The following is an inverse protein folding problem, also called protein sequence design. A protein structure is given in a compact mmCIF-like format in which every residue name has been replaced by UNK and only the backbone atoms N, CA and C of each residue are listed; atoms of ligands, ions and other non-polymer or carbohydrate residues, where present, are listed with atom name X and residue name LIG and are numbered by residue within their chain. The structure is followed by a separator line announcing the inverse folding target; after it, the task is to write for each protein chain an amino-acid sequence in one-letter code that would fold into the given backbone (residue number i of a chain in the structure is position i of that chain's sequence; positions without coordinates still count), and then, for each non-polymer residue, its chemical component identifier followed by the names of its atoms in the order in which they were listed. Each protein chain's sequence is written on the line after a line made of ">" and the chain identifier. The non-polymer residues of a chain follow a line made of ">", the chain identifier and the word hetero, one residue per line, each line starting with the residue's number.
data_IF_106197624093
#
_entry.id   IF_106197624093
#
_cell.length_a   1.000
_cell.length_b   1.000
_cell.length_c   1.000
_cell.angle_alpha   90.00
_cell.angle_beta   90.00
_cell.angle_gamma   90.00
#
_symmetry.space_group_name_H-M   'P 1'
#
loop_
_entity.id
_entity.type
_entity.pdbx_description
1 polymer ?
#
# COMPACT_ATOMS: atom_id res chain seq x y z
N UNK A 1 -16.81 11.52 -9.67
CA UNK A 1 -17.90 11.16 -9.15
C UNK A 1 -16.99 11.52 -7.62
N UNK A 2 -18.24 12.30 -7.17
CA UNK A 2 -17.69 12.81 -5.39
C UNK A 2 -17.22 11.75 -4.90
N UNK A 3 -16.06 11.97 -4.10
CA UNK A 3 -15.39 11.37 -3.18
C UNK A 3 -16.25 11.01 -1.81
N UNK A 4 -17.17 9.67 -2.10
CA UNK A 4 -17.09 9.65 -0.81
C UNK A 4 -16.73 8.96 -0.09
N UNK A 5 -16.08 9.28 1.39
CA UNK A 5 -15.56 8.67 2.57
C UNK A 5 -16.09 7.61 2.98
N UNK A 6 -17.22 7.69 3.33
CA UNK A 6 -18.31 6.64 4.15
C UNK A 6 -17.95 5.10 3.36
N UNK A 7 -17.87 5.35 1.97
CA UNK A 7 -18.26 3.93 1.56
C UNK A 7 -16.20 3.82 1.15
N UNK A 8 -15.72 4.72 1.51
CA UNK A 8 -14.10 4.14 1.03
C UNK A 8 -14.14 3.81 2.14
N UNK A 9 -14.05 4.08 3.39
CA UNK A 9 -13.68 3.77 4.95
C UNK A 9 -14.38 1.98 4.72
N UNK A 10 -15.62 1.76 4.10
CA UNK A 10 -16.37 0.32 4.10
C UNK A 10 -15.49 -0.12 3.43
N UNK A 11 -15.30 0.03 1.85
CA UNK A 11 -14.69 -0.86 0.73
C UNK A 11 -13.08 -0.97 1.66
N UNK A 12 -12.13 -0.25 1.83
CA UNK A 12 -11.32 -0.48 2.79
C UNK A 12 -11.28 -1.51 4.16
N UNK A 13 -11.68 -1.58 5.05
CA UNK A 13 -12.33 -2.43 5.65
C UNK A 13 -12.80 -3.65 5.77
N UNK A 14 -13.28 -4.06 4.57
CA UNK A 14 -13.45 -4.98 3.93
C UNK A 14 -11.83 -5.83 3.10
N UNK A 15 -11.36 -4.97 2.47
CA UNK A 15 -10.42 -4.94 2.11
C UNK A 15 -9.10 -5.83 2.50
N UNK A 16 -9.16 -4.96 4.35
CA UNK A 16 -8.33 -5.44 5.19
C UNK A 16 -8.47 -6.53 5.99
N UNK A 17 -9.80 -6.96 6.32
CA UNK A 17 -10.55 -7.99 6.60
C UNK A 17 -10.00 -9.53 5.67
N UNK A 18 -9.98 -8.97 4.14
CA UNK A 18 -9.93 -10.36 3.15
C UNK A 18 -8.73 -10.62 3.75
N UNK A 19 -7.24 -9.65 3.40
CA UNK A 19 -6.53 -9.29 3.20
C UNK A 19 -5.33 -10.30 4.40
N UNK A 20 -6.05 -10.15 5.72
CA UNK A 20 -6.08 -11.03 7.24
C UNK A 20 -6.70 -12.03 6.80
N UNK A 21 -7.66 -12.09 6.35
CA UNK A 21 -8.22 -14.15 6.44
C UNK A 21 -7.72 -14.75 5.10
N UNK A 22 -6.73 -14.04 4.35
CA UNK A 22 -5.97 -14.66 3.57
C UNK A 22 -4.41 -14.88 3.98
N UNK A 23 -4.12 -14.41 4.95
CA UNK A 23 -2.74 -14.03 5.67
C UNK A 23 -2.97 -15.35 6.80
N UNK A 24 -4.13 -15.37 7.51
CA UNK A 24 -3.99 -16.61 8.48
C UNK A 24 -4.11 -18.22 7.64
N UNK A 25 -4.72 -18.15 5.94
CA UNK A 25 -4.64 -19.11 5.34
C UNK A 25 -3.20 -19.45 4.87
N UNK A 26 -2.57 -18.67 4.72
CA UNK A 26 -0.88 -18.72 3.75
C UNK A 26 -1.42 -19.12 2.27
N UNK A 27 -1.82 -18.31 1.93
CA UNK A 27 -2.47 -17.86 0.63
C UNK A 27 -2.42 -16.55 -0.06
N UNK A 28 -2.76 -16.37 -1.23
CA UNK A 28 -2.81 -15.43 -1.83
C UNK A 28 -4.60 -15.37 -2.34
N UNK A 29 -4.83 -14.70 -2.60
CA UNK A 29 -5.97 -14.45 -3.75
C UNK A 29 -6.44 -15.62 -4.73
N UNK A 30 -7.54 -16.11 -5.02
CA UNK A 30 -8.07 -17.53 -5.69
C UNK A 30 -8.90 -17.20 -6.64
N UNK A 31 -10.02 -16.24 -6.17
CA UNK A 31 -11.35 -16.17 -6.67
C UNK A 31 -11.50 -14.86 -7.28
N UNK A 32 -12.38 -14.53 -8.39
CA UNK A 32 -12.40 -13.36 -9.17
C UNK A 32 -12.98 -12.30 -7.89
N UNK A 33 -14.12 -12.73 -7.14
CA UNK A 33 -14.77 -12.49 -5.61
C UNK A 33 -13.47 -11.20 -4.94
N UNK A 34 -12.22 -12.34 -4.12
CA UNK A 34 -11.93 -12.20 -3.37
C UNK A 34 -10.51 -10.99 -4.08
N UNK A 35 -10.25 -11.20 -5.51
CA UNK A 35 -9.89 -9.75 -6.04
C UNK A 35 -10.44 -8.75 -6.07
N UNK A 36 -11.66 -8.58 -6.46
CA UNK A 36 -13.05 -7.64 -6.30
C UNK A 36 -12.92 -7.21 -5.36
N UNK A 37 -12.68 -7.65 -4.10
CA UNK A 37 -12.49 -7.10 -2.94
C UNK A 37 -11.54 -6.11 -2.06
N UNK A 38 -10.41 -6.85 -2.56
CA UNK A 38 -9.36 -6.23 -2.57
C UNK A 38 -8.70 -5.16 -3.64
N UNK A 39 -9.11 -4.94 -4.71
CA UNK A 39 -9.23 -4.06 -5.72
C UNK A 39 -9.88 -2.71 -4.76
N UNK A 40 -10.86 -2.97 -4.28
CA UNK A 40 -11.27 -1.80 -3.82
C UNK A 40 -10.57 -0.73 -2.98
N UNK A 41 -9.59 -1.20 -2.21
CA UNK A 41 -8.62 -0.73 -1.53
C UNK A 41 -8.40 0.55 -1.91
N UNK A 42 -8.40 1.84 -1.42
CA UNK A 42 -8.34 2.64 -1.85
C UNK A 42 -7.18 3.79 -1.03
N UNK A 43 -6.81 2.81 0.16
CA UNK A 43 -5.83 3.52 1.33
C UNK A 43 -6.41 4.84 2.02
N UNK A 44 -5.85 5.51 2.96
CA UNK A 44 -6.27 6.44 3.95
C UNK A 44 -6.01 7.99 3.52
N UNK A 45 -5.43 8.45 2.46
CA UNK A 45 -5.16 9.55 1.91
C UNK A 45 -5.89 10.94 1.98
N UNK A 46 -7.37 10.54 2.16
CA UNK A 46 -8.17 11.63 2.63
C UNK A 46 -9.44 11.04 3.39
N UNK A 47 -8.98 10.23 4.36
CA UNK A 47 -9.55 9.71 6.07
C UNK A 47 -8.95 10.23 7.03
N UNK A 48 -8.53 11.64 7.06
CA UNK A 48 -8.16 12.25 8.46
C UNK A 48 -8.64 11.90 9.92
N UNK A 49 -10.07 11.14 9.66
CA UNK A 49 -10.40 10.79 11.08
C UNK A 49 -9.95 9.30 11.51
N UNK A 50 -9.18 8.81 10.58
CA UNK A 50 -8.20 7.85 11.73
C UNK A 50 -7.16 8.18 12.48
N UNK A 51 -6.64 9.72 12.29
CA UNK A 51 -6.18 10.34 13.44
C UNK A 51 -7.09 10.50 14.55
N UNK A 52 -8.19 10.62 14.72
CA UNK A 52 -9.00 10.59 15.64
C UNK A 52 -9.04 9.57 16.71
N UNK A 53 -8.98 9.77 17.92
CA UNK A 53 -9.35 9.01 19.18
C UNK A 53 -10.81 8.14 18.90
N UNK A 54 -10.68 6.37 19.19
CA UNK A 54 -12.32 6.11 18.77
C UNK A 54 -12.26 4.85 19.50
N UNK A 55 -11.65 4.42 20.52
CA UNK A 55 -11.50 3.23 21.51
C UNK A 55 -12.39 3.40 22.41
N UNK A 56 -13.41 4.48 22.73
CA UNK A 56 -14.80 3.84 23.81
C UNK A 56 -15.57 4.85 22.59
N UNK A 57 -17.23 4.70 22.78
CA UNK A 57 -18.52 5.37 23.08
C UNK A 57 -18.27 6.44 23.25
N UNK A 58 -17.63 6.77 24.20
CA UNK A 58 -17.73 8.46 24.42
C UNK A 58 -16.78 9.32 23.72
N UNK A 59 -15.50 9.01 23.10
CA UNK A 59 -14.94 9.44 22.31
C UNK A 59 -15.83 10.39 21.13
N UNK A 60 -17.18 9.68 20.96
CA UNK A 60 -17.70 10.03 19.80
C UNK A 60 -18.04 11.65 19.93
N UNK A 61 -17.90 12.03 21.33
CA UNK A 61 -18.58 13.68 21.54
C UNK A 61 -17.24 14.15 21.32
N UNK A 62 -16.41 13.81 20.81
CA UNK A 62 -14.91 14.65 20.64
C UNK A 62 -14.79 14.95 19.10
N UNK A 63 -15.70 13.91 17.97
CA UNK A 63 -15.84 14.18 16.69
C UNK A 63 -16.45 15.05 16.08
N UNK A 64 -16.41 15.81 14.79
CA UNK A 64 -16.67 16.75 14.66
C UNK A 64 -18.07 16.53 13.63
N UNK A 65 -19.12 16.95 13.72
CA UNK A 65 -20.72 16.60 12.62
C UNK A 65 -20.61 16.25 11.74
N UNK A 66 -19.08 16.40 11.04
CA UNK A 66 -19.25 16.35 9.48
C UNK A 66 -18.42 14.86 9.31
N UNK A 67 -17.86 14.15 10.37
CA UNK A 67 -17.43 12.86 10.61
C UNK A 67 -17.77 12.15 11.43
N UNK A 68 -19.06 12.29 12.38
CA UNK A 68 -18.88 11.36 13.17
C UNK A 68 -20.12 9.88 12.33
N UNK A 69 -20.27 10.21 11.13
CA UNK A 69 -20.34 9.10 10.41
C UNK A 69 -19.37 7.88 10.14
N UNK A 70 -18.23 8.33 10.17
CA UNK A 70 -17.18 7.84 9.90
C UNK A 70 -16.47 7.13 11.50
N UNK A 71 -17.06 7.36 12.44
CA UNK A 71 -17.22 7.23 14.11
C UNK A 71 -17.14 5.49 13.87
N UNK A 72 -18.25 4.88 14.06
CA UNK A 72 -18.55 3.94 14.01
C UNK A 72 -17.57 2.89 13.16
N UNK A 73 -17.43 2.94 11.38
CA UNK A 73 -16.11 2.21 10.50
C UNK A 73 -14.79 2.40 11.63
N UNK A 74 -14.27 3.52 11.90
CA UNK A 74 -12.77 3.65 12.99
C UNK A 74 -13.09 2.86 14.05
N UNK A 75 -14.06 2.32 14.61
CA UNK A 75 -14.21 1.53 15.79
C UNK A 75 -13.97 0.37 15.25
N UNK A 76 -14.76 0.07 14.21
CA UNK A 76 -14.38 -1.65 13.58
C UNK A 76 -13.41 -1.51 13.01
N UNK A 77 -12.49 -0.47 12.33
CA UNK A 77 -11.31 -0.81 11.76
C UNK A 77 -10.32 -1.49 12.63
N UNK A 78 -10.21 -0.49 13.91
CA UNK A 78 -9.55 -0.31 15.07
C UNK A 78 -9.76 -1.72 15.57
N UNK A 79 -11.03 -2.45 15.86
CA UNK A 79 -11.00 -3.81 16.43
C UNK A 79 -10.86 -4.44 15.49
N UNK A 80 -10.87 -4.63 14.15
CA UNK A 80 -10.20 -5.64 13.25
C UNK A 80 -9.00 -5.66 13.29
N UNK A 81 -8.29 -4.78 13.28
CA UNK A 81 -6.98 -4.47 13.34
C UNK A 81 -6.48 -5.69 14.44
N UNK A 82 -7.01 -5.19 16.02
CA UNK A 82 -6.87 -5.70 17.37
C UNK A 82 -6.76 -7.16 17.46
N UNK A 83 -8.05 -7.89 16.39
CA UNK A 83 -8.71 -9.17 16.71
C UNK A 83 -7.32 -10.05 15.71
N UNK A 84 -6.39 -9.20 15.34
CA UNK A 84 -5.68 -9.88 14.11
C UNK A 84 -4.45 -9.21 14.80
N UNK A 85 -3.82 -8.91 15.46
CA UNK A 85 -2.68 -8.42 16.02
C UNK A 85 -2.44 -9.64 17.13
N UNK A 86 -1.01 -10.07 17.13
CA UNK A 86 -0.85 -10.76 18.58
C UNK A 86 -0.18 -10.62 19.75
N UNK A 87 -0.12 -9.24 19.65
CA UNK A 87 -0.03 -8.51 20.85
C UNK A 87 -0.18 -6.96 20.75
N UNK A 88 -0.32 -6.00 21.97
CA UNK A 88 -0.37 -4.77 21.84
C UNK A 88 0.91 -4.18 20.93
N UNK A 89 1.73 -4.53 20.88
CA UNK A 89 2.92 -4.00 20.33
C UNK A 89 2.58 -3.99 18.89
N UNK A 90 2.55 -4.82 18.31
CA UNK A 90 1.91 -5.21 16.58
C UNK A 90 0.51 -4.35 16.30
N UNK A 91 -0.56 -4.60 17.38
CA UNK A 91 -1.42 -3.33 17.49
C UNK A 91 -1.06 -2.63 16.60
N UNK A 92 -0.18 -1.57 17.94
CA UNK A 92 0.34 -0.28 17.88
C UNK A 92 0.96 -0.30 16.78
N UNK A 93 2.05 -0.65 15.76
CA UNK A 93 2.67 -1.12 14.96
C UNK A 93 1.63 -0.77 13.57
N UNK A 94 0.80 -1.57 13.68
CA UNK A 94 -0.53 -1.58 12.49
C UNK A 94 -0.90 0.24 12.54
N UNK A 95 -1.39 0.68 13.74
CA UNK A 95 -2.10 1.63 14.13
C UNK A 95 -0.82 3.14 13.54
N UNK A 96 -0.08 2.41 13.78
CA UNK A 96 1.22 3.94 13.66
C UNK A 96 1.28 3.89 12.08
N UNK A 97 1.52 2.71 11.35
CA UNK A 97 1.65 2.33 9.84
C UNK A 97 0.40 2.72 9.34
N UNK A 98 -0.61 3.04 9.55
CA UNK A 98 -1.96 3.05 8.85
C UNK A 98 -1.94 4.82 9.33
N UNK A 99 -1.77 5.49 10.31
CA UNK A 99 -1.68 7.06 10.64
C UNK A 99 -0.58 7.87 9.94
N UNK A 100 0.67 6.94 9.70
CA UNK A 100 1.80 7.27 8.32
C UNK A 100 1.04 7.45 6.70
N UNK A 101 -0.03 6.32 6.62
CA UNK A 101 -0.03 6.09 5.60
C UNK A 101 -1.78 7.43 5.13
N UNK A 102 -2.14 8.20 6.28
CA UNK A 102 -2.61 9.01 5.79
C UNK A 102 -2.15 10.52 5.30
N UNK A 103 -1.15 10.43 5.39
CA UNK A 103 -0.59 11.92 4.50
C UNK A 103 -0.08 11.49 3.23
N UNK A 104 0.20 10.34 2.47
CA UNK A 104 1.29 9.96 1.71
C UNK A 104 0.21 8.83 0.66
N UNK A 105 -0.72 8.25 1.11
CA UNK A 105 -1.59 7.25 -0.03
C UNK A 105 -2.39 8.34 -1.17
N UNK A 106 -1.35 8.31 -2.26
CA UNK A 106 -2.33 8.74 -3.46
C UNK A 106 -1.94 7.96 -4.42
N UNK A 107 -3.40 7.79 -4.99
CA UNK A 107 -3.28 6.79 -6.10
C UNK A 107 -3.11 7.32 -7.38
N UNK A 108 -2.15 6.78 -8.47
CA UNK A 108 -1.74 7.08 -9.70
C UNK A 108 -2.90 6.36 -10.89
N UNK A 109 -3.49 7.09 -11.54
CA UNK A 109 -4.54 6.67 -12.38
C UNK A 109 -3.94 5.80 -12.89
N UNK A 110 -4.61 4.75 -13.14
CA UNK A 110 -3.93 3.70 -14.32
C UNK A 110 -3.65 4.10 -15.46
N UNK A 111 -4.25 5.00 -16.05
CA UNK A 111 -4.08 5.62 -17.79
C UNK A 111 -2.90 6.05 -17.90
N UNK A 112 -2.14 6.66 -16.52
CA UNK A 112 -0.80 6.91 -16.33
C UNK A 112 0.15 6.32 -16.61
N UNK A 113 -0.08 5.26 -15.76
CA UNK A 113 1.06 3.73 -15.37
C UNK A 113 0.82 3.23 -16.85
N UNK A 114 -0.50 3.22 -17.15
CA UNK A 114 -0.24 1.69 -18.76
C UNK A 114 0.33 3.02 -19.88
N UNK A 115 0.08 4.18 -19.84
CA UNK A 115 0.96 4.92 -20.77
C UNK A 115 1.98 4.77 -20.43
N UNK A 116 2.86 4.62 -19.43
CA UNK A 116 4.27 4.39 -18.87
C UNK A 116 4.95 3.41 -19.40
N UNK A 117 4.20 1.79 -19.34
CA UNK A 117 4.35 0.72 -19.62
C UNK A 117 4.31 0.54 -21.29
N UNK A 118 3.72 1.16 -21.54
CA UNK A 118 3.40 1.08 -22.89
C UNK A 118 4.31 1.52 -23.73
N UNK A 119 4.79 2.54 -23.48
CA UNK A 119 5.81 3.47 -23.78
C UNK A 119 7.09 2.86 -23.65
N UNK A 120 7.23 1.98 -22.64
CA UNK A 120 8.51 1.27 -22.61
C UNK A 120 8.44 -0.16 -23.61
N UNK A 121 7.48 -0.83 -23.96
CA UNK A 121 7.14 -1.76 -24.26
C UNK A 121 7.18 -2.03 -25.84
N UNK A 122 6.54 -0.95 -26.39
CA UNK A 122 6.32 -0.27 -27.61
C UNK A 122 7.88 0.24 -28.35
N UNK A 123 8.95 0.84 -28.13
CA UNK A 123 10.00 1.46 -27.91
C UNK A 123 11.71 -0.31 -27.74
N UNK A 124 10.58 -1.41 -27.83
CA UNK A 124 11.58 -2.43 -27.40
C UNK A 124 12.10 -3.35 -26.74
N UNK A 125 12.09 -2.27 -25.70
CA UNK A 125 12.56 -2.33 -24.08
C UNK A 125 12.06 -3.86 -23.58
N UNK A 126 12.98 -4.90 -23.23
CA UNK A 126 12.40 -6.48 -22.46
C UNK A 126 12.83 -6.31 -20.91
N UNK A 127 12.28 -5.92 -20.60
CA UNK A 127 12.45 -6.08 -18.73
C UNK A 127 12.18 -7.30 -18.43
N UNK A 128 13.26 -7.80 -17.31
CA UNK A 128 13.50 -9.11 -16.88
C UNK A 128 13.64 -8.76 -15.33
N UNK A 129 13.91 -7.68 -14.64
CA UNK A 129 13.73 -7.56 -13.86
C UNK A 129 13.22 -5.79 -13.23
N UNK A 130 12.23 -6.15 -12.27
CA UNK A 130 11.72 -4.42 -12.19
C UNK A 130 11.31 -4.62 -11.13
N UNK A 131 11.47 -2.88 -10.28
CA UNK A 131 11.96 -2.89 -8.98
C UNK A 131 10.61 -1.44 -8.69
N UNK A 132 9.55 -2.36 -7.92
CA UNK A 132 8.36 -1.20 -7.29
C UNK A 132 8.84 -0.78 -6.08
N UNK A 133 9.41 0.64 -5.57
CA UNK A 133 10.01 1.19 -4.41
C UNK A 133 8.99 1.76 -3.31
N UNK A 134 7.85 2.14 -4.07
CA UNK A 134 6.24 2.25 -2.86
C UNK A 134 5.38 1.61 -3.79
N UNK A 135 4.95 0.66 -3.64
CA UNK A 135 4.01 -0.29 -4.66
C UNK A 135 2.30 0.15 -4.55
N UNK A 136 2.23 0.46 -3.24
CA UNK A 136 0.64 0.22 -2.69
C UNK A 136 -0.07 -0.47 -2.84
N UNK A 137 -1.13 -0.92 -3.43
CA UNK A 137 -1.87 -2.12 -3.73
C UNK A 137 -1.08 -2.67 -5.38
N UNK A 138 0.06 -1.88 -5.91
CA UNK A 138 0.62 -2.69 -6.97
C UNK A 138 -0.03 -2.34 -8.38
N UNK A 139 -0.39 -0.74 -8.73
CA UNK A 139 -0.31 -0.15 -9.69
C UNK A 139 0.64 -0.65 -10.98
N UNK A 140 1.60 -0.24 -11.30
CA UNK A 140 2.91 -0.20 -12.05
C UNK A 140 2.75 -1.85 -12.09
N UNK A 141 3.19 -2.71 -11.03
CA UNK A 141 3.35 -4.33 -11.23
C UNK A 141 1.71 -4.56 -12.27
N UNK A 142 0.88 -4.49 -11.94
CA UNK A 142 -0.57 -4.92 -12.98
C UNK A 142 -0.36 -4.23 -14.61
N UNK A 143 0.23 -2.76 -14.43
CA UNK A 143 0.63 -2.66 -15.78
C UNK A 143 1.26 -3.20 -16.42
N UNK A 144 2.76 -3.60 -16.03
CA UNK A 144 3.96 -3.98 -16.58
C UNK A 144 3.91 -5.53 -16.65
N UNK A 145 2.99 -6.18 -15.61
CA UNK A 145 2.98 -7.76 -15.93
C UNK A 145 1.76 -8.11 -16.79
N UNK A 146 0.42 -7.08 -17.04
CA UNK A 146 -0.68 -7.46 -17.84
C UNK A 146 -0.46 -7.69 -19.14
N UNK A 147 -1.27 -8.86 -19.62
CA UNK A 147 -1.18 -9.35 -20.91
C UNK A 147 -0.12 -9.97 -21.43
N UNK A 148 1.13 -10.56 -20.71
CA UNK A 148 1.99 -11.29 -20.42
C UNK A 148 3.13 -10.56 -21.65
N UNK A 149 3.08 -8.97 -21.05
CA UNK A 149 3.97 -8.10 -21.68
C UNK A 149 5.77 -8.70 -21.41
N UNK A 150 5.76 -9.03 -20.56
CA UNK A 150 7.68 -9.45 -20.02
C UNK A 150 7.38 -10.54 -18.82
N UNK A 151 7.34 -11.59 -19.83
CA UNK A 151 6.88 -13.05 -19.59
C UNK A 151 8.23 -13.67 -18.87
N UNK A 152 8.35 -13.98 -17.41
CA UNK A 152 8.83 -14.60 -16.09
C UNK A 152 9.57 -13.00 -15.79
N UNK A 153 9.22 -12.22 -16.29
CA UNK A 153 10.05 -11.05 -15.60
C UNK A 153 10.13 -11.28 -13.91
N UNK A 154 11.03 -10.78 -13.14
CA UNK A 154 11.19 -10.85 -11.60
C UNK A 154 10.61 -9.54 -11.19
N UNK A 155 9.77 -9.67 -10.01
CA UNK A 155 9.57 -8.20 -9.63
C UNK A 155 9.78 -8.51 -8.20
N UNK A 156 10.27 -7.17 -7.60
CA UNK A 156 10.62 -6.42 -6.08
C UNK A 156 9.74 -5.43 -5.83
N UNK A 157 8.64 -5.99 -5.00
CA UNK A 157 8.15 -4.46 -4.80
C UNK A 157 8.34 -4.40 -2.95
N UNK A 158 8.47 -3.18 -2.81
CA UNK A 158 8.53 -2.60 -1.15
C UNK A 158 7.13 -2.08 -1.01
N UNK A 159 6.37 -1.75 -0.12
CA UNK A 159 5.50 -1.12 0.55
C UNK A 159 5.92 -1.15 2.16
N UNK A 160 5.57 0.37 2.30
CA UNK A 160 6.12 0.65 4.00
C UNK A 160 4.68 0.46 4.55
N UNK A 161 3.55 0.86 4.31
CA UNK A 161 2.09 0.50 4.79
C UNK A 161 1.73 -1.11 5.43
N UNK A 162 1.76 -1.08 6.49
CA UNK A 162 1.68 -2.54 6.72
C UNK A 162 0.43 -3.28 5.93
N UNK A 163 -0.74 -2.60 6.70
CA UNK A 163 -2.06 -3.37 5.92
C UNK A 163 -1.61 -3.23 4.38
N UNK A 164 -1.17 -2.09 3.44
CA UNK A 164 -1.25 -1.92 2.00
C UNK A 164 -0.63 -3.38 1.71
N UNK A 165 0.65 -3.59 2.39
CA UNK A 165 1.78 -4.17 2.01
C UNK A 165 1.03 -5.61 2.20
N UNK A 166 -0.19 -5.63 3.21
CA UNK A 166 -0.27 -7.36 2.67
C UNK A 166 -1.37 -7.27 1.81
N UNK A 167 -2.24 -6.31 1.68
CA UNK A 167 -3.38 -6.14 0.35
C UNK A 167 -2.65 -6.51 -0.84
N UNK A 168 -1.39 -5.79 -1.18
CA UNK A 168 0.05 -5.82 -2.07
C UNK A 168 -0.07 -7.32 -2.41
N UNK A 169 0.81 -8.23 -0.89
CA UNK A 169 1.14 -9.73 -1.34
C UNK A 169 -0.23 -10.52 -1.88
N UNK A 170 -1.14 -10.04 -1.23
CA UNK A 170 -2.35 -11.31 -1.25
C UNK A 170 -3.04 -11.01 -2.61
N UNK A 171 -2.90 -9.77 -3.72
CA UNK A 171 -2.74 -9.54 -4.63
C UNK A 171 -1.99 -9.84 -5.66
N UNK A 172 -0.87 -9.94 -5.22
CA UNK A 172 0.26 -10.50 -6.51
C UNK A 172 1.18 -11.41 -5.57
N UNK A 173 0.46 -12.87 -5.42
CA UNK A 173 1.26 -13.84 -5.03
C UNK A 173 2.34 -14.27 -5.50
N UNK A 174 2.85 -13.93 -6.53
CA UNK A 174 3.65 -14.34 -7.41
C UNK A 174 5.21 -13.66 -7.76
N UNK A 175 4.78 -12.45 -6.96
CA UNK A 175 5.83 -11.49 -6.79
C UNK A 175 6.71 -11.14 -5.64
N UNK A 176 7.76 -10.43 -5.36
CA UNK A 176 8.41 -10.74 -4.32
C UNK A 176 8.09 -9.35 -3.97
N UNK A 177 7.29 -9.65 -2.40
CA UNK A 177 7.11 -8.45 -1.90
C UNK A 177 7.99 -8.20 -0.37
N UNK A 178 8.18 -6.69 0.14
CA UNK A 178 8.87 -6.63 1.11
C UNK A 178 7.57 -5.32 1.83
N UNK A 179 6.79 -5.74 3.09
CA UNK A 179 6.78 -4.17 3.84
C UNK A 179 7.35 -4.29 4.64
N UNK A 180 8.38 -3.27 4.26
CA UNK A 180 9.04 -2.30 4.92
C UNK A 180 9.09 -1.18 4.02
N UNK A 181 10.47 -0.24 4.22
CA UNK A 181 10.53 0.94 3.40
C UNK A 181 11.69 0.59 2.60
N UNK A 182 11.24 1.01 1.20
CA UNK A 182 12.67 0.86 -0.11
C UNK A 182 14.52 1.39 0.70
N UNK A 183 14.47 2.24 1.88
CA UNK A 183 15.85 2.70 2.40
C UNK A 183 16.08 1.25 2.76
N UNK A 184 15.86 0.36 3.00
CA UNK A 184 16.61 -1.13 3.50
C UNK A 184 17.29 -2.22 2.51
N UNK A 185 17.08 -1.46 1.34
CA UNK A 185 17.29 -2.54 -0.17
C UNK A 185 18.76 -2.64 0.07
N UNK A 186 18.92 -4.01 0.00
CA UNK A 186 20.80 -4.80 0.09
C UNK A 186 21.14 -4.24 -1.29
N UNK A 187 22.84 -3.76 -0.80
CA UNK A 187 23.54 -3.20 -1.89
C UNK A 187 23.73 -4.16 -2.94
N UNK A 188 23.85 -5.40 -2.70
CA UNK A 188 23.87 -6.13 -3.71
C UNK A 188 22.71 -6.04 -5.24
N UNK A 189 21.72 -5.28 -4.53
CA UNK A 189 20.64 -4.94 -5.92
C UNK A 189 21.16 -3.49 -6.48
N UNK A 190 22.22 -3.17 -6.49
CA UNK A 190 22.81 -2.06 -7.34
C UNK A 190 23.23 -2.57 -8.93
N UNK A 191 22.28 -1.83 -9.68
CA UNK A 191 22.76 -2.03 -11.11
C UNK A 191 21.85 -3.46 -11.12
N UNK A 192 20.87 -4.20 -10.45
CA UNK A 192 20.13 -5.10 -10.63
C UNK A 192 18.90 -5.10 -11.62
N UNK A 193 18.01 -3.80 -11.46
CA UNK A 193 17.07 -3.96 -11.81
C UNK A 193 16.81 -3.37 -13.25
N UNK A 194 16.64 -3.42 -14.52
CA UNK A 194 16.04 -3.11 -15.77
C UNK A 194 15.39 -1.91 -15.59
N UNK A 195 14.65 -1.29 -14.69
CA UNK A 195 13.48 -0.62 -14.55
C UNK A 195 12.96 -0.76 -12.89
N UNK A 196 13.37 0.88 -12.79
CA UNK A 196 12.68 1.00 -11.85
C UNK A 196 11.61 2.13 -11.90
N UNK A 197 10.33 1.67 -11.52
CA UNK A 197 9.35 2.76 -11.93
C UNK A 197 7.94 2.46 -10.30
N UNK A 198 7.86 3.84 -9.89
CA UNK A 198 6.41 4.03 -8.65
C UNK A 198 6.30 5.11 -8.84
N UNK A 199 4.51 5.52 -7.74
CA UNK A 199 4.81 6.49 -7.51
C UNK A 199 5.10 6.99 -6.38
N UNK A 200 6.47 7.26 -6.23
CA UNK A 200 7.08 7.85 -4.90
C UNK A 200 6.30 9.53 -4.29
N UNK A 201 6.02 8.94 -3.19
CA UNK A 201 5.71 10.46 -2.40
C UNK A 201 6.65 11.53 -2.19
N UNK A 202 5.83 12.47 -2.98
CA UNK A 202 6.59 14.04 -2.61
C UNK A 202 6.33 14.91 -1.51
N UNK A 203 7.52 14.51 -0.16
CA UNK A 203 7.60 15.11 1.11
C UNK A 203 8.85 15.66 1.59
N UNK A 204 8.94 16.74 2.59
CA UNK A 204 10.34 16.32 3.10
C UNK A 204 10.27 15.36 3.95
N UNK A 205 10.99 14.47 4.59
CA UNK A 205 10.85 13.03 4.95
C UNK A 205 12.66 12.93 4.96
N UNK A 206 13.06 12.81 6.42
CA UNK A 206 14.36 12.56 6.46
C UNK A 206 14.14 11.35 6.66
N UNK A 207 15.31 10.60 5.95
CA UNK A 207 15.31 9.04 5.35
C UNK A 207 16.64 8.58 6.20
N UNK A 208 16.65 7.58 6.91
CA UNK A 208 18.68 7.18 7.61
C UNK A 208 19.02 6.22 6.45
N UNK A 209 19.53 7.01 5.81
CA UNK A 209 20.27 6.19 4.74
C UNK A 209 21.86 6.03 5.23
N UNK A 210 23.06 5.25 6.08
CA UNK A 210 23.40 5.49 6.07
C UNK A 210 24.71 5.75 4.91
N UNK A 211 24.55 5.03 3.70
CA UNK A 211 25.55 5.63 2.37
C UNK A 211 25.68 7.12 1.86
N UNK A 212 24.15 7.39 2.57
CA UNK A 212 23.69 8.91 2.30
C UNK A 212 23.94 10.10 3.39
N UNK A 213 24.07 9.78 4.50
CA UNK A 213 24.04 10.02 5.69
C UNK A 213 25.15 11.25 5.93
N UNK A 214 26.59 11.09 4.81
CA UNK A 214 27.80 12.10 4.84
C UNK A 214 27.89 12.45 3.76
N UNK A 215 26.64 12.36 2.73
CA UNK A 215 26.89 13.14 1.50
C UNK A 215 26.78 14.45 1.38
N UNK A 216 27.25 15.25 0.91
CA UNK A 216 27.85 16.56 0.63
C UNK A 216 26.63 17.12 -0.16
N UNK A 217 25.82 16.07 -0.98
CA UNK A 217 25.21 16.26 -2.25
C UNK A 217 23.71 17.05 -2.22
N UNK A 218 23.19 17.26 -0.82
CA UNK A 218 22.01 17.45 -0.80
C UNK A 218 21.69 19.13 -0.65
N UNK A 219 21.84 19.94 -1.52
CA UNK A 219 21.55 21.32 -1.31
C UNK A 219 20.03 21.61 -2.23
#
# INVERSE_FOLDING_TARGET
>A
MSYNRLQVMRDNIEAIRMAFSLGVKGRGVQTAEEIAVLRKYAGFGGLKCILNDANELADAGKWSKSDIELFAPTVELRRLIHDYSHDDREFKDYMDSLKASVLTAFYTDNRIVDAISDALKYSGIEIKSFLEPSAGQGAFIDSFLRNDRYPGAEVLAYEKDLLTGKILSALHPSILTRIEGFEKIERDFNGYFDVAASNVPFGDFAVADPAYAVSKEIG
#
